data_IF_740516072760
#
_entry.id   IF_740516072760
#
_cell.length_a   1.000
_cell.length_b   1.000
_cell.length_c   1.000
_cell.angle_alpha   90.00
_cell.angle_beta   90.00
_cell.angle_gamma   90.00
#
_symmetry.space_group_name_H-M   'P 1'
#
loop_
_entity.id
_entity.type
_entity.pdbx_description
1 polymer ?
#
# COMPACT_ATOMS: atom_id res chain seq x y z
N UNK A 1 -7.58 54.73 18.58
CA UNK A 1 -9.48 53.92 18.49
C UNK A 1 -9.06 52.65 17.02
N UNK A 2 -8.82 53.24 16.20
CA UNK A 2 -9.04 52.27 14.84
C UNK A 2 -8.19 50.40 14.71
N UNK A 3 -7.23 50.59 15.62
CA UNK A 3 -6.94 49.19 15.55
C UNK A 3 -7.28 48.06 16.30
N UNK A 4 -7.96 48.37 17.25
CA UNK A 4 -9.28 48.08 18.31
C UNK A 4 -10.26 47.19 17.59
N UNK A 5 -10.70 47.74 16.85
CA UNK A 5 -11.91 47.53 16.20
C UNK A 5 -11.21 46.56 14.94
N UNK A 6 -10.71 46.18 14.21
CA UNK A 6 -10.12 45.54 13.31
C UNK A 6 -9.68 43.84 13.91
N UNK A 7 -9.05 43.92 15.21
CA UNK A 7 -9.14 43.01 15.78
C UNK A 7 -10.08 42.19 16.30
N UNK A 8 -11.36 42.86 16.91
CA UNK A 8 -12.69 42.35 17.03
C UNK A 8 -13.43 41.48 15.83
N UNK A 9 -13.12 42.11 14.36
CA UNK A 9 -14.12 42.11 13.65
C UNK A 9 -13.46 40.61 12.83
N UNK A 10 -11.98 40.44 12.88
CA UNK A 10 -11.20 39.61 12.52
C UNK A 10 -11.61 38.02 13.46
N UNK A 11 -11.70 38.53 15.00
CA UNK A 11 -11.98 37.16 15.95
C UNK A 11 -13.02 37.01 15.30
N UNK A 12 -14.42 37.83 15.42
CA UNK A 12 -15.41 37.63 14.82
C UNK A 12 -15.82 36.46 13.73
N UNK A 13 -15.39 36.52 12.69
CA UNK A 13 -15.34 36.04 11.11
C UNK A 13 -14.52 34.62 11.26
N UNK A 14 -13.78 34.64 12.36
CA UNK A 14 -12.26 33.12 12.37
C UNK A 14 -14.03 32.83 13.35
N UNK A 15 -14.57 33.14 14.47
CA UNK A 15 -14.78 32.23 14.97
C UNK A 15 -16.10 31.62 14.76
N UNK A 16 -16.89 32.16 13.73
CA UNK A 16 -17.74 31.52 12.70
C UNK A 16 -17.91 30.33 11.94
N UNK A 17 -16.14 30.19 11.48
CA UNK A 17 -15.94 28.85 10.86
C UNK A 17 -15.69 27.91 11.67
N UNK A 18 -15.86 27.62 12.63
CA UNK A 18 -15.50 26.57 13.55
C UNK A 18 -16.57 26.21 14.45
N UNK A 19 -17.90 27.04 13.89
CA UNK A 19 -19.23 26.64 14.73
C UNK A 19 -20.35 25.88 13.15
N UNK A 20 -20.04 24.78 12.87
CA UNK A 20 -20.42 24.42 11.97
C UNK A 20 -20.61 22.75 12.72
N UNK A 21 -21.92 21.95 12.94
CA UNK A 21 -22.16 21.07 13.27
C UNK A 21 -21.66 20.22 12.16
N UNK A 22 -20.81 18.79 12.35
CA UNK A 22 -20.72 17.75 11.89
C UNK A 22 -21.76 17.07 12.69
N UNK A 23 -22.75 17.19 11.94
CA UNK A 23 -23.96 16.01 12.12
C UNK A 23 -23.70 15.04 11.67
N UNK A 24 -23.52 13.80 11.73
CA UNK A 24 -23.76 12.71 12.06
C UNK A 24 -24.33 11.69 11.05
N UNK A 25 -23.81 10.96 10.56
CA UNK A 25 -24.73 9.36 10.01
C UNK A 25 -23.93 8.22 10.83
N UNK A 26 -24.47 8.06 11.60
CA UNK A 26 -25.42 6.63 12.11
C UNK A 26 -25.15 5.60 11.06
N UNK A 27 -24.35 4.93 11.34
CA UNK A 27 -24.89 3.41 10.53
C UNK A 27 -24.00 1.95 11.45
N UNK A 28 -24.71 0.74 11.37
CA UNK A 28 -25.45 -0.02 12.61
C UNK A 28 -24.69 -1.15 12.45
N UNK A 29 -24.22 -1.58 13.80
CA UNK A 29 -24.01 -3.05 14.02
C UNK A 29 -24.44 -3.49 13.03
N UNK A 30 -23.43 -4.54 12.24
CA UNK A 30 -23.52 -5.65 11.66
C UNK A 30 -21.73 -6.72 11.58
N UNK A 31 -21.78 -7.27 13.08
CA UNK A 31 -21.42 -8.96 12.70
C UNK A 31 -21.85 -9.50 11.50
N UNK A 32 -20.60 -10.30 11.27
CA UNK A 32 -20.27 -11.00 10.05
C UNK A 32 -21.96 -11.17 8.57
N UNK A 33 -21.18 -10.73 7.63
CA UNK A 33 -21.38 -10.83 6.18
C UNK A 33 -20.44 -11.72 5.54
N UNK A 34 -20.46 -12.80 5.67
CA UNK A 34 -19.42 -13.73 4.39
C UNK A 34 -20.93 -13.41 2.85
N UNK A 35 -19.91 -12.31 1.82
CA UNK A 35 -20.36 -12.59 0.59
C UNK A 35 -18.90 -11.79 0.05
N UNK A 36 -18.12 -12.94 -0.37
CA UNK A 36 -18.30 -13.59 -1.91
C UNK A 36 -18.64 -12.51 -3.30
N UNK A 37 -18.37 -10.82 -3.11
CA UNK A 37 -17.99 -10.54 -4.25
C UNK A 37 -17.10 -10.91 -4.88
N UNK A 38 -17.85 -11.86 -5.50
CA UNK A 38 -16.54 -12.50 -7.05
C UNK A 38 -16.23 -11.16 -8.16
N UNK A 39 -15.74 -10.42 -7.70
CA UNK A 39 -14.77 -9.17 -8.41
C UNK A 39 -14.30 -9.86 -9.45
N UNK A 40 -14.68 -9.90 -10.77
CA UNK A 40 -13.45 -10.57 -11.46
C UNK A 40 -12.20 -9.45 -11.98
N UNK A 41 -11.48 -9.64 -11.34
CA UNK A 41 -9.87 -9.50 -10.91
C UNK A 41 -8.98 -9.72 -12.44
N UNK A 42 -9.52 -8.59 -13.43
CA UNK A 42 -8.56 -8.70 -14.45
C UNK A 42 -7.26 -8.61 -13.85
N UNK A 43 -7.16 -9.45 -14.16
CA UNK A 43 -5.07 -9.91 -14.42
C UNK A 43 -4.27 -9.05 -14.74
N UNK A 44 -3.81 -8.14 -13.89
CA UNK A 44 -3.08 -6.84 -14.98
C UNK A 44 -1.79 -7.63 -15.51
N UNK A 45 -0.81 -7.44 -16.51
CA UNK A 45 0.20 -8.22 -17.29
C UNK A 45 1.37 -7.11 -17.02
N UNK A 46 2.39 -8.03 -17.04
CA UNK A 46 3.51 -6.87 -16.83
C UNK A 46 5.06 -7.31 -17.81
N UNK A 47 5.85 -6.92 -17.96
CA UNK A 47 6.49 -6.90 -18.34
C UNK A 47 7.90 -7.26 -18.46
N UNK A 48 9.20 -7.65 -18.35
CA UNK A 48 10.41 -7.82 -17.25
C UNK A 48 10.99 -6.51 -17.20
N UNK A 49 11.47 -5.37 -18.54
CA UNK A 49 11.28 -4.29 -18.83
C UNK A 49 10.76 -3.37 -17.86
N UNK A 50 9.55 -3.35 -17.71
CA UNK A 50 8.83 -2.79 -17.15
C UNK A 50 9.26 -2.71 -15.72
N UNK A 51 9.32 -4.13 -14.65
CA UNK A 51 9.49 -4.41 -13.58
C UNK A 51 10.77 -3.74 -12.97
N UNK A 52 11.81 -4.25 -14.62
CA UNK A 52 13.20 -3.91 -13.68
C UNK A 52 13.07 -2.53 -13.66
N UNK A 53 12.35 -1.33 -14.04
CA UNK A 53 12.54 -0.04 -13.72
C UNK A 53 12.15 0.33 -11.90
N UNK A 54 11.93 -0.53 -11.32
CA UNK A 54 11.03 -0.58 -9.90
C UNK A 54 12.44 -1.26 -8.93
N UNK A 55 13.73 -0.68 -9.10
CA UNK A 55 14.61 -1.46 -8.58
C UNK A 55 15.27 -0.37 -7.08
N UNK A 56 14.88 -0.20 -6.55
CA UNK A 56 15.18 1.20 -5.52
C UNK A 56 14.51 0.92 -4.06
N UNK A 57 14.90 0.98 -3.09
CA UNK A 57 14.22 0.68 -1.85
C UNK A 57 13.18 1.43 -1.68
N UNK A 58 12.73 2.68 -2.27
CA UNK A 58 11.64 3.04 -2.35
C UNK A 58 10.84 3.22 -3.48
N UNK A 59 11.01 2.09 -4.08
CA UNK A 59 10.48 1.71 -5.13
C UNK A 59 10.63 0.52 -5.44
N UNK A 60 10.45 -1.00 -5.62
CA UNK A 60 10.86 -2.11 -5.02
C UNK A 60 10.15 -3.11 -5.90
N UNK A 61 9.74 -3.57 -7.01
CA UNK A 61 9.09 -4.81 -7.26
C UNK A 61 10.10 -6.41 -7.55
N UNK A 62 9.50 -7.08 -7.09
CA UNK A 62 10.17 -8.63 -7.17
C UNK A 62 9.06 -9.16 -8.12
N UNK A 63 10.38 -10.52 -9.23
CA UNK A 63 9.31 -11.92 -9.35
C UNK A 63 9.31 -12.64 -8.61
N UNK A 64 8.20 -13.38 -8.86
CA UNK A 64 8.26 -14.83 -7.84
C UNK A 64 7.53 -15.49 -8.61
N UNK A 65 7.99 -16.97 -9.53
CA UNK A 65 7.34 -17.48 -10.32
C UNK A 65 6.18 -16.97 -11.36
N UNK A 66 7.10 -16.60 -12.17
CA UNK A 66 6.28 -15.10 -12.86
C UNK A 66 4.67 -14.46 -12.59
N UNK A 67 5.60 -13.95 -11.62
CA UNK A 67 4.32 -13.04 -10.81
C UNK A 67 5.29 -12.22 -9.87
N UNK A 68 4.45 -10.66 -10.20
CA UNK A 68 4.54 -9.69 -10.12
C UNK A 68 4.06 -9.22 -8.71
N UNK A 69 5.23 -8.34 -7.60
CA UNK A 69 4.83 -7.84 -6.32
C UNK A 69 5.70 -6.74 -6.26
N UNK A 70 4.71 -5.39 -5.72
CA UNK A 70 5.23 -4.59 -4.93
C UNK A 70 5.38 -4.41 -3.46
N UNK A 71 6.79 -5.07 -3.14
CA UNK A 71 7.23 -5.09 -1.61
C UNK A 71 8.06 -4.03 -1.39
N UNK A 72 8.21 -2.65 -1.91
CA UNK A 72 7.99 -1.51 -1.34
C UNK A 72 7.70 -1.40 -0.30
N UNK A 73 6.25 -1.20 0.44
CA UNK A 73 5.82 -1.11 1.43
C UNK A 73 6.90 -2.19 2.80
N UNK A 74 7.52 -2.91 2.55
CA UNK A 74 7.53 -3.97 3.40
C UNK A 74 9.19 -3.97 3.67
N UNK A 75 9.89 -3.22 3.01
CA UNK A 75 11.18 -3.16 2.41
C UNK A 75 11.52 -3.11 4.25
N UNK A 76 11.50 -2.30 4.73
CA UNK A 76 11.76 -1.96 6.46
C UNK A 76 11.65 -2.88 6.78
N UNK A 77 10.37 -3.57 7.45
CA UNK A 77 9.94 -4.27 7.99
C UNK A 77 10.45 -5.92 7.42
N UNK A 78 11.75 -6.00 6.63
CA UNK A 78 11.84 -7.20 6.30
C UNK A 78 13.02 -7.51 7.22
N UNK A 79 12.68 -8.81 7.96
CA UNK A 79 13.68 -9.80 9.23
C UNK A 79 15.11 -9.87 8.29
N UNK A 80 14.95 -10.37 7.11
CA UNK A 80 16.45 -10.15 6.36
C UNK A 80 16.98 -9.20 6.33
N UNK A 81 16.29 -7.84 6.31
CA UNK A 81 16.89 -7.09 6.19
C UNK A 81 17.41 -6.69 4.57
N UNK A 82 18.33 -6.03 4.41
CA UNK A 82 18.63 -5.90 3.32
C UNK A 82 18.88 -6.74 2.09
N UNK A 83 18.72 -7.88 2.56
CA UNK A 83 18.47 -9.12 1.81
C UNK A 83 17.17 -9.19 0.51
N UNK A 84 16.45 -8.26 0.98
CA UNK A 84 15.15 -8.13 0.20
C UNK A 84 15.32 -7.77 -1.14
N UNK A 85 16.14 -6.92 -1.13
CA UNK A 85 16.90 -5.71 -2.10
C UNK A 85 17.75 -6.79 -2.93
N UNK A 86 18.02 -7.75 -2.88
CA UNK A 86 19.61 -8.70 -3.80
C UNK A 86 19.05 -8.28 -5.11
N UNK A 87 17.41 -8.52 -5.47
CA UNK A 87 16.94 -8.63 -6.79
C UNK A 87 16.14 -7.82 -7.23
N UNK A 88 15.98 -6.40 -6.63
CA UNK A 88 14.95 -5.11 -6.88
C UNK A 88 15.16 -5.35 -8.71
N UNK A 89 13.64 -5.31 -8.79
CA UNK A 89 13.48 -5.03 -10.28
C UNK A 89 13.78 -6.72 -10.83
N UNK A 90 14.39 -7.63 -10.08
CA UNK A 90 14.47 -9.01 -11.12
C UNK A 90 13.71 -10.26 -10.43
N UNK A 91 13.69 -11.32 -11.22
CA UNK A 91 13.58 -13.08 -10.66
C UNK A 91 14.38 -12.86 -9.79
N UNK A 92 13.26 -12.73 -8.17
CA UNK A 92 13.63 -12.89 -6.84
C UNK A 92 13.70 -14.75 -6.40
N UNK A 93 13.01 -15.85 -7.48
CA UNK A 93 12.24 -16.82 -6.47
C UNK A 93 13.13 -17.75 -6.32
N UNK A 94 14.58 -17.82 -6.56
CA UNK A 94 15.24 -18.54 -5.59
C UNK A 94 15.73 -17.98 -4.49
N UNK A 95 15.51 -16.80 -4.08
CA UNK A 95 16.03 -16.37 -2.54
C UNK A 95 14.89 -16.42 -1.73
N UNK A 96 13.77 -16.15 -2.28
CA UNK A 96 12.48 -16.37 -1.95
C UNK A 96 12.11 -17.88 -1.51
N UNK A 97 12.31 -19.03 -2.30
CA UNK A 97 12.36 -20.21 -2.11
C UNK A 97 13.41 -20.98 -0.56
N UNK A 98 14.43 -20.28 -0.68
CA UNK A 98 15.39 -20.26 0.28
C UNK A 98 15.20 -20.95 1.72
N UNK A 99 16.42 -21.38 2.23
CA UNK A 99 16.13 -21.95 3.71
C UNK A 99 15.74 -20.86 4.65
N UNK A 100 16.02 -19.36 4.46
CA UNK A 100 15.91 -18.75 5.15
C UNK A 100 14.00 -18.35 5.54
N UNK A 101 13.46 -18.56 4.73
CA UNK A 101 11.81 -18.58 5.35
C UNK A 101 11.15 -19.45 5.01
N UNK A 102 10.11 -19.90 6.18
CA UNK A 102 9.19 -20.42 6.62
C UNK A 102 8.28 -20.69 5.79
N UNK A 103 7.30 -21.84 5.88
CA UNK A 103 6.40 -21.84 4.60
C UNK A 103 5.08 -21.15 4.61
N UNK A 104 4.68 -20.47 6.10
CA UNK A 104 3.81 -19.65 6.30
C UNK A 104 4.45 -18.08 5.65
N UNK A 105 5.30 -18.09 5.36
CA UNK A 105 5.90 -16.56 4.53
C UNK A 105 4.68 -16.63 3.83
N UNK A 106 4.32 -17.48 2.77
CA UNK A 106 4.12 -17.86 1.04
C UNK A 106 2.62 -17.15 1.64
N UNK A 107 1.87 -17.14 2.34
CA UNK A 107 0.63 -16.24 2.72
C UNK A 107 0.58 -15.23 2.20
N UNK A 108 1.87 -14.42 2.98
CA UNK A 108 1.91 -12.64 3.35
C UNK A 108 2.23 -12.43 2.11
N UNK A 109 2.58 -12.85 0.95
CA UNK A 109 3.51 -12.46 -0.41
C UNK A 109 1.90 -11.99 -0.76
N UNK A 110 0.97 -12.24 -0.75
CA UNK A 110 -0.28 -12.30 -1.89
C UNK A 110 -1.09 -10.92 -1.50
N UNK A 111 -0.17 -9.92 -0.52
CA UNK A 111 -0.77 -8.77 -0.19
C UNK A 111 -0.09 -7.92 -1.12
N UNK A 112 0.75 -7.81 -1.17
CA UNK A 112 1.69 -7.24 -2.18
C UNK A 112 1.75 -7.53 -4.10
N UNK A 113 0.40 -8.20 -4.45
CA UNK A 113 0.63 -9.00 -5.34
C UNK A 113 -0.09 -7.66 -6.50
N UNK A 114 0.73 -7.62 -7.66
CA UNK A 114 0.37 -6.84 -8.85
C UNK A 114 -0.40 -7.04 -9.57
N UNK A 115 0.45 -8.51 -10.28
CA UNK A 115 0.00 -8.96 -11.47
C UNK A 115 0.67 -10.13 -11.39
N UNK A 116 0.60 -10.67 -13.23
CA UNK A 116 1.28 -11.79 -13.65
C UNK A 116 2.55 -10.88 -14.44
N UNK A 117 3.49 -11.95 -14.85
CA UNK A 117 4.78 -11.66 -15.83
C UNK A 117 4.07 -11.95 -17.41
N UNK A 118 4.86 -11.57 -18.26
CA UNK A 118 4.27 -11.44 -19.74
C UNK A 118 5.00 -12.52 -20.03
N UNK A 119 5.32 -13.70 -20.80
CA UNK A 119 5.30 -14.85 -20.95
C UNK A 119 6.34 -14.24 -22.29
#
# INVERSE_FOLDING_TARGET
MELIVVTLIIGFLLSLLFLAPRFIKSDKDQTKKVHSDAKTKTVKTYNKAEVSLHNKRTDCWIIIKDKVYDVTPYVEEHPGGDAILAHAGDDSTEGFFGPQHATRVFDMIDIFYLGELEK
#
